data_IF_048299175977
#
_entry.id   IF_048299175977
#
_cell.length_a   1.000
_cell.length_b   1.000
_cell.length_c   1.000
_cell.angle_alpha   90.00
_cell.angle_beta   90.00
_cell.angle_gamma   90.00
#
_symmetry.space_group_name_H-M   'P 1'
#
loop_
_entity.id
_entity.type
_entity.pdbx_description
1 polymer ?
#
# COMPACT_ATOMS: atom_id res chain seq x y z
N UNK A 1 -13.34 -6.79 -5.94
CA UNK A 1 -12.54 -7.34 -7.45
C UNK A 1 -14.82 -7.83 -7.81
N UNK A 2 -14.86 -6.99 -8.83
CA UNK A 2 -15.95 -6.64 -9.24
C UNK A 2 -16.10 -7.80 -10.31
N UNK A 3 -16.73 -8.76 -10.30
CA UNK A 3 -16.86 -10.20 -11.25
C UNK A 3 -16.70 -9.51 -12.68
N UNK A 4 -16.41 -9.82 -13.43
CA UNK A 4 -16.90 -9.56 -15.44
C UNK A 4 -18.35 -10.84 -15.26
N UNK A 5 -18.92 -10.21 -16.09
CA UNK A 5 -20.58 -10.92 -16.62
C UNK A 5 -20.06 -12.40 -17.11
N UNK A 6 -20.95 -13.38 -17.09
CA UNK A 6 -20.04 -14.35 -18.08
C UNK A 6 -20.24 -14.59 -19.58
N UNK A 7 -20.52 -13.38 -20.10
CA UNK A 7 -20.31 -12.90 -21.32
C UNK A 7 -18.71 -11.61 -21.39
N UNK A 8 -17.38 -12.21 -20.55
CA UNK A 8 -16.55 -11.28 -20.16
C UNK A 8 -16.29 -9.73 -20.30
N UNK A 9 -17.96 -9.26 -20.20
CA UNK A 9 -17.64 -7.60 -20.13
C UNK A 9 -18.02 -7.45 -18.42
N UNK A 10 -17.66 -5.93 -18.02
CA UNK A 10 -17.84 -5.60 -17.02
C UNK A 10 -19.44 -4.79 -17.56
N UNK A 11 -20.40 -5.03 -16.16
CA UNK A 11 -21.56 -4.29 -16.11
C UNK A 11 -21.99 -2.76 -15.91
N UNK A 12 -20.73 -2.26 -15.34
CA UNK A 12 -20.45 -0.65 -15.32
C UNK A 12 -20.17 -0.15 -16.92
N UNK A 13 -19.16 -0.92 -16.93
CA UNK A 13 -18.52 -0.15 -18.45
C UNK A 13 -18.90 -0.94 -19.81
N UNK A 14 -19.62 -1.54 -19.88
CA UNK A 14 -20.36 -2.40 -20.82
C UNK A 14 -19.29 -3.18 -21.42
N UNK A 15 -17.95 -3.00 -21.67
CA UNK A 15 -17.23 -3.54 -22.53
C UNK A 15 -16.30 -4.75 -22.17
N UNK A 16 -15.59 -5.02 -23.05
CA UNK A 16 -14.34 -6.52 -22.15
C UNK A 16 -13.59 -5.40 -21.22
N UNK A 17 -13.35 -6.63 -19.85
CA UNK A 17 -12.46 -5.70 -18.94
C UNK A 17 -11.04 -6.47 -19.15
N UNK A 18 -10.26 -6.13 -19.30
CA UNK A 18 -8.73 -6.58 -19.48
C UNK A 18 -8.41 -7.16 -18.43
N UNK A 19 -7.40 -8.13 -18.17
CA UNK A 19 -7.28 -8.85 -16.83
C UNK A 19 -5.56 -8.66 -16.77
N UNK A 20 -5.39 -9.35 -15.82
CA UNK A 20 -3.64 -9.08 -15.20
C UNK A 20 -2.96 -7.87 -16.04
N UNK A 21 -1.65 -8.03 -16.74
CA UNK A 21 -0.83 -6.70 -17.02
C UNK A 21 -1.76 -6.16 -18.25
N UNK A 22 -3.08 -6.30 -18.52
CA UNK A 22 -3.62 -5.11 -19.26
C UNK A 22 -4.37 -4.62 -18.44
N UNK A 23 -4.48 -4.81 -17.13
CA UNK A 23 -5.64 -4.13 -16.37
C UNK A 23 -5.38 -2.38 -16.28
N UNK A 24 -6.21 -1.99 -16.45
CA UNK A 24 -6.66 -0.37 -17.06
C UNK A 24 -5.93 0.24 -18.58
N UNK A 25 -5.78 -0.83 -19.35
CA UNK A 25 -5.32 -0.87 -20.82
C UNK A 25 -6.44 -0.23 -21.70
N UNK A 26 -6.83 1.30 -22.15
CA UNK A 26 -7.48 1.18 -23.54
C UNK A 26 -7.62 0.32 -23.73
N UNK A 27 -9.01 -0.41 -24.14
CA UNK A 27 -9.29 -1.14 -25.47
C UNK A 27 -10.25 -0.49 -26.05
N UNK A 28 -9.45 -0.83 -27.45
CA UNK A 28 -9.51 -0.26 -29.45
C UNK A 28 -10.92 -0.45 -29.73
N UNK A 29 -12.10 -0.05 -29.97
CA UNK A 29 -13.11 -0.33 -30.76
C UNK A 29 -12.82 -1.16 -31.99
N UNK A 30 -12.81 -2.64 -32.07
CA UNK A 30 -13.19 -3.37 -33.25
C UNK A 30 -14.27 -3.79 -34.11
N UNK A 31 -14.62 -3.54 -35.30
CA UNK A 31 -15.64 -4.31 -36.29
C UNK A 31 -16.91 -3.41 -35.92
N UNK A 32 -16.88 -2.76 -35.38
CA UNK A 32 -18.36 -1.78 -34.94
C UNK A 32 -18.47 -0.52 -35.90
N UNK A 33 -19.61 -0.58 -36.40
CA UNK A 33 -20.22 0.86 -37.30
C UNK A 33 -20.03 2.07 -37.05
N UNK A 34 -19.44 2.59 -35.37
CA UNK A 34 -19.50 3.51 -34.82
C UNK A 34 -18.25 3.65 -33.97
N UNK A 35 -17.04 2.55 -34.29
CA UNK A 35 -15.75 2.56 -33.78
C UNK A 35 -14.82 3.81 -34.12
N UNK A 36 -15.04 4.64 -34.88
CA UNK A 36 -14.38 5.84 -35.17
C UNK A 36 -14.68 6.82 -34.30
N UNK A 37 -16.26 7.13 -33.94
CA UNK A 37 -16.43 7.72 -32.65
C UNK A 37 -16.25 7.41 -31.82
N UNK A 38 -16.46 5.76 -31.25
CA UNK A 38 -16.04 5.59 -29.88
C UNK A 38 -14.53 5.56 -29.84
N UNK A 39 -13.28 5.55 -30.75
CA UNK A 39 -12.17 5.73 -31.11
C UNK A 39 -11.98 7.56 -30.07
N UNK A 40 -12.46 8.06 -31.13
CA UNK A 40 -12.61 9.50 -30.56
C UNK A 40 -12.98 9.96 -29.49
N UNK A 41 -13.79 9.41 -29.13
CA UNK A 41 -14.50 9.74 -27.51
C UNK A 41 -13.21 9.47 -26.21
N UNK A 42 -12.64 7.94 -26.59
CA UNK A 42 -11.72 7.30 -25.95
C UNK A 42 -10.38 8.46 -25.80
N UNK A 43 -10.22 8.90 -26.74
CA UNK A 43 -8.84 9.55 -26.80
C UNK A 43 -9.07 10.95 -26.45
N UNK A 44 -10.15 11.60 -26.44
CA UNK A 44 -9.95 13.19 -25.63
C UNK A 44 -10.23 12.68 -24.54
N UNK A 45 -11.08 11.13 -23.39
CA UNK A 45 -11.29 11.17 -22.38
C UNK A 45 -9.40 10.90 -21.66
N UNK A 46 -8.52 9.94 -22.37
CA UNK A 46 -7.47 9.81 -22.66
C UNK A 46 -6.57 10.88 -21.91
N UNK A 47 -6.64 12.33 -22.60
CA UNK A 47 -6.37 13.90 -23.32
C UNK A 47 -6.63 14.13 -21.55
N UNK A 48 -7.93 14.38 -21.47
CA UNK A 48 -8.74 15.02 -20.67
C UNK A 48 -8.11 14.12 -19.01
N UNK A 49 -7.91 12.85 -19.21
CA UNK A 49 -7.24 12.59 -17.64
C UNK A 49 -5.58 12.56 -17.62
N UNK A 50 -5.12 13.46 -18.87
CA UNK A 50 -3.57 13.36 -19.07
C UNK A 50 -3.49 15.02 -18.62
N UNK A 51 -4.29 15.59 -18.68
CA UNK A 51 -4.15 17.23 -18.41
C UNK A 51 -4.40 17.78 -17.00
N UNK A 52 -5.43 16.80 -16.48
CA UNK A 52 -5.84 16.86 -14.91
C UNK A 52 -4.48 16.37 -14.03
N UNK A 53 -4.30 15.47 -14.39
CA UNK A 53 -2.84 14.45 -13.98
C UNK A 53 -1.77 16.03 -14.00
N UNK A 54 -1.23 16.38 -15.25
CA UNK A 54 -0.31 16.95 -15.51
C UNK A 54 -0.91 18.54 -14.35
N UNK A 55 -2.06 19.04 -14.24
CA UNK A 55 -2.46 20.28 -13.59
C UNK A 55 -2.10 19.86 -11.82
N UNK A 56 -2.59 19.04 -11.70
CA UNK A 56 -2.07 18.65 -10.75
C UNK A 56 -0.38 18.21 -10.13
N UNK A 57 0.19 17.31 -10.81
CA UNK A 57 1.49 17.01 -10.59
C UNK A 57 2.26 18.73 -10.61
N UNK A 58 1.73 19.98 -11.60
CA UNK A 58 2.24 21.31 -11.56
C UNK A 58 1.96 21.86 -10.24
N UNK A 59 1.01 21.83 -9.19
CA UNK A 59 0.75 22.26 -8.50
C UNK A 59 1.11 21.97 -7.04
N UNK A 60 1.42 20.98 -7.24
CA UNK A 60 2.65 20.20 -6.53
C UNK A 60 4.01 21.17 -6.04
N UNK A 61 4.51 21.18 -4.99
CA UNK A 61 5.53 21.70 -4.31
C UNK A 61 6.62 20.61 -5.05
N UNK A 62 7.64 20.73 -5.34
CA UNK A 62 9.24 20.23 -5.26
C UNK A 62 9.15 18.73 -4.54
N UNK A 63 9.13 19.17 -3.01
CA UNK A 63 9.23 18.05 -1.70
C UNK A 63 7.88 17.39 -2.25
N UNK A 64 6.59 17.77 -2.30
CA UNK A 64 5.53 16.95 -2.33
C UNK A 64 5.51 15.97 -3.65
N UNK A 65 5.99 16.35 -4.52
CA UNK A 65 6.54 15.50 -6.00
C UNK A 65 7.38 14.57 -5.80
N UNK A 66 7.79 14.69 -4.94
CA UNK A 66 9.21 13.97 -4.49
C UNK A 66 8.68 12.88 -3.33
N UNK A 67 7.54 12.75 -2.31
CA UNK A 67 7.20 12.16 -1.75
C UNK A 67 5.90 11.26 -2.49
N UNK A 68 5.02 11.77 -3.05
CA UNK A 68 4.35 11.35 -4.16
C UNK A 68 5.06 10.31 -5.22
N UNK A 69 6.01 10.45 -5.73
CA UNK A 69 7.05 9.20 -6.71
C UNK A 69 7.50 8.38 -5.54
N UNK A 70 7.84 8.40 -4.32
CA UNK A 70 8.22 7.31 -3.38
C UNK A 70 7.19 6.60 -3.05
N UNK A 71 5.97 7.36 -2.87
CA UNK A 71 4.76 6.62 -2.60
C UNK A 71 4.44 5.65 -3.64
N UNK A 72 4.57 6.03 -4.79
CA UNK A 72 3.65 5.57 -5.93
C UNK A 72 5.01 3.95 -6.47
N UNK A 73 6.37 4.62 -5.91
CA UNK A 73 7.29 2.90 -6.19
C UNK A 73 7.12 2.41 -5.10
N UNK A 74 6.34 2.29 -3.85
CA UNK A 74 6.79 1.80 -2.36
C UNK A 74 5.03 1.11 -2.46
N UNK A 75 4.06 2.18 -3.51
CA UNK A 75 2.43 1.28 -3.22
C UNK A 75 2.41 0.53 -4.68
N UNK A 76 3.04 0.04 -5.52
CA UNK A 76 2.91 -0.12 -7.06
C UNK A 76 2.91 -1.35 -6.46
N UNK A 77 1.87 -2.14 -7.34
CA UNK A 77 1.44 -3.91 -6.96
C UNK A 77 2.95 -4.43 -8.19
N UNK A 78 4.20 -4.73 -7.44
CA UNK A 78 5.15 -5.43 -8.48
C UNK A 78 4.67 -6.27 -9.42
N UNK A 79 5.44 -6.68 -10.47
CA UNK A 79 4.92 -7.45 -11.90
C UNK A 79 4.28 -8.54 -11.47
N UNK A 80 3.24 -9.63 -12.37
CA UNK A 80 1.95 -9.87 -11.89
C UNK A 80 3.26 -11.32 -11.28
N UNK A 81 4.49 -11.62 -12.26
CA UNK A 81 5.45 -12.50 -11.32
C UNK A 81 5.93 -12.05 -10.34
N UNK A 82 5.99 -11.33 -10.03
CA UNK A 82 6.79 -10.78 -8.68
C UNK A 82 5.75 -11.49 -7.57
N UNK A 83 4.29 -10.93 -7.73
CA UNK A 83 3.18 -11.02 -6.94
C UNK A 83 3.25 -12.20 -6.73
N UNK A 84 2.88 -13.50 -7.57
CA UNK A 84 2.69 -14.89 -7.50
C UNK A 84 4.03 -15.21 -7.01
N UNK A 85 5.17 -15.17 -7.07
CA UNK A 85 6.28 -15.70 -5.80
C UNK A 85 6.33 -15.34 -4.52
N UNK A 86 5.99 -13.51 -4.92
CA UNK A 86 5.77 -13.58 -3.10
C UNK A 86 4.67 -14.07 -2.31
N UNK A 87 3.59 -14.78 -2.90
CA UNK A 87 2.29 -15.39 -2.46
C UNK A 87 2.76 -16.67 -2.40
N UNK A 88 3.59 -17.13 -3.15
CA UNK A 88 3.97 -18.61 -3.08
C UNK A 88 4.97 -18.61 -1.87
N UNK A 89 5.74 -17.99 -1.64
CA UNK A 89 6.75 -17.80 -0.28
C UNK A 89 6.23 -17.77 0.34
N UNK A 90 4.85 -16.48 0.65
CA UNK A 90 3.95 -16.48 2.05
C UNK A 90 3.17 -18.10 2.32
N UNK A 91 2.57 -18.61 1.44
CA UNK A 91 1.80 -20.28 1.11
C UNK A 91 3.12 -20.77 1.97
N UNK A 92 4.28 -21.02 1.55
CA UNK A 92 5.40 -21.92 2.03
C UNK A 92 5.58 -21.68 3.14
N UNK A 93 5.78 -20.77 3.58
CA UNK A 93 6.09 -20.23 4.75
C UNK A 93 5.24 -20.74 5.62
N UNK A 94 3.80 -20.18 5.64
CA UNK A 94 2.36 -20.76 6.45
C UNK A 94 2.56 -22.23 6.68
N UNK A 95 3.01 -23.36 5.71
CA UNK A 95 3.13 -24.41 4.94
C UNK A 95 4.02 -24.84 6.63
N UNK A 96 5.25 -24.18 6.32
CA UNK A 96 6.43 -24.37 7.29
C UNK A 96 6.25 -23.89 8.97
N UNK A 97 5.47 -23.27 8.84
CA UNK A 97 4.89 -22.94 10.18
C UNK A 97 3.63 -23.42 10.98
N UNK A 98 3.29 -24.55 10.06
CA UNK A 98 2.14 -25.11 10.30
C UNK A 98 3.20 -26.95 10.29
N UNK A 99 4.22 -27.19 9.54
CA UNK A 99 4.71 -28.42 9.96
C UNK A 99 5.42 -28.27 11.35
N UNK A 100 6.93 -26.72 11.20
CA UNK A 100 7.39 -26.72 12.50
C UNK A 100 6.40 -26.66 13.67
N UNK A 101 5.37 -26.39 13.98
CA UNK A 101 4.54 -26.84 14.87
C UNK A 101 4.85 -25.13 16.01
N UNK A 102 5.29 -24.10 15.16
CA UNK A 102 5.39 -22.87 15.81
C UNK A 102 4.45 -22.21 16.01
N UNK A 103 3.54 -22.44 17.14
CA UNK A 103 2.44 -22.17 17.80
C UNK A 103 3.55 -21.36 18.78
N UNK A 104 3.28 -19.81 18.62
CA UNK A 104 3.96 -18.72 19.41
C UNK A 104 3.62 -18.77 20.70
N UNK A 105 3.11 -20.05 21.28
CA UNK A 105 2.95 -19.72 22.47
C UNK A 105 4.26 -20.49 23.81
N UNK A 106 5.34 -20.26 22.73
CA UNK A 106 6.17 -20.56 24.00
C UNK A 106 6.56 -19.73 25.33
N UNK A 107 6.57 -19.79 26.75
CA UNK A 107 6.51 -19.33 27.90
C UNK A 107 7.42 -18.48 27.83
N UNK A 108 7.51 -17.14 28.04
CA UNK A 108 8.90 -16.35 27.37
C UNK A 108 9.87 -16.88 28.13
N UNK A 109 11.08 -16.95 27.95
CA UNK A 109 12.71 -17.09 28.77
C UNK A 109 12.60 -16.59 29.42
N UNK A 110 13.01 -16.90 31.14
CA UNK A 110 14.04 -16.26 32.03
C UNK A 110 14.47 -15.01 31.57
N UNK A 111 14.87 -15.15 30.52
CA UNK A 111 16.14 -14.13 30.09
C UNK A 111 14.99 -12.84 29.62
N UNK A 112 14.43 -12.95 28.81
CA UNK A 112 13.34 -12.27 28.10
C UNK A 112 12.39 -11.47 29.82
N UNK A 113 12.19 -12.58 30.22
CA UNK A 113 11.43 -11.70 31.60
C UNK A 113 12.17 -11.24 32.65
N UNK A 114 13.43 -11.47 32.66
CA UNK A 114 14.30 -10.22 33.63
C UNK A 114 14.56 -9.19 32.34
N UNK A 115 14.64 -9.23 31.61
CA UNK A 115 15.36 -8.22 30.30
C UNK A 115 13.68 -6.90 30.25
N UNK A 116 12.52 -7.58 30.31
CA UNK A 116 11.22 -6.89 30.19
C UNK A 116 11.01 -6.32 31.68
N UNK A 117 11.44 -6.66 32.77
CA UNK A 117 11.10 -6.42 33.95
C UNK A 117 12.34 -5.25 34.18
N UNK A 118 13.32 -5.15 33.51
CA UNK A 118 14.94 -4.25 33.78
C UNK A 118 13.92 -2.89 32.34
N UNK A 119 13.48 -3.30 31.59
CA UNK A 119 12.55 -1.91 30.82
C UNK A 119 11.73 -1.41 31.39
N UNK A 120 11.23 -1.86 32.13
CA UNK A 120 10.04 -1.29 32.67
C UNK A 120 10.58 -0.27 34.18
N UNK A 121 11.16 -1.24 34.77
CA UNK A 121 12.18 0.00 36.00
C UNK A 121 12.88 1.13 35.33
N UNK A 122 13.35 0.61 34.41
CA UNK A 122 14.27 2.29 33.66
C UNK A 122 13.18 3.26 33.12
N UNK A 123 12.40 2.68 32.36
CA UNK A 123 10.74 3.42 32.05
C UNK A 123 10.39 4.28 32.92
N UNK A 124 9.80 3.56 34.25
CA UNK A 124 9.32 4.37 35.71
C UNK A 124 10.73 5.84 36.29
N UNK A 125 11.67 5.00 35.94
CA UNK A 125 13.58 5.93 36.34
C UNK A 125 13.14 6.86 35.89
N UNK A 126 12.94 6.94 34.11
CA UNK A 126 12.89 7.95 33.32
C UNK A 126 11.88 8.58 33.42
N UNK A 127 10.90 8.41 33.36
CA UNK A 127 9.79 9.41 33.91
C UNK A 127 10.14 10.30 34.83
N UNK A 128 10.39 9.44 36.28
CA UNK A 128 10.45 10.50 37.78
C UNK A 128 11.89 11.32 37.25
N UNK A 129 12.51 11.15 36.43
CA UNK A 129 13.33 11.46 36.51
C UNK A 129 12.88 13.22 35.38
N UNK A 130 12.48 12.76 34.57
CA UNK A 130 11.31 13.82 33.59
C UNK A 130 10.73 14.91 34.48
N UNK A 131 9.78 14.01 35.29
CA UNK A 131 8.97 14.79 36.22
C UNK A 131 9.96 15.93 37.06
N UNK A 132 10.85 15.11 37.53
CA UNK A 132 11.88 15.75 38.70
C UNK A 132 12.22 17.31 38.21
N UNK A 133 13.06 17.06 36.35
CA UNK A 133 13.60 18.15 36.12
C UNK A 133 12.42 19.14 35.33
N UNK A 134 11.06 18.35 35.24
CA UNK A 134 9.79 19.93 34.86
C UNK A 134 9.82 20.34 36.20
N UNK A 135 9.48 19.87 37.67
CA UNK A 135 9.30 20.68 38.47
C UNK A 135 10.77 21.30 38.56
N UNK A 136 12.01 21.61 38.95
CA UNK A 136 12.96 21.93 39.01
C UNK A 136 12.83 23.13 38.13
N UNK A 137 12.35 23.23 37.03
CA UNK A 137 12.64 24.08 35.93
C UNK A 137 11.13 25.13 36.46
N UNK A 138 10.58 24.77 36.95
CA UNK A 138 9.34 25.31 37.25
C UNK A 138 9.39 26.46 38.23
N UNK A 139 9.94 25.64 39.53
CA UNK A 139 10.54 26.43 40.50
C UNK A 139 12.01 27.07 40.45
N UNK A 140 12.64 27.13 39.57
CA UNK A 140 13.63 28.19 39.03
C UNK A 140 13.61 29.52 38.31
N UNK A 141 12.18 29.97 38.04
CA UNK A 141 11.24 31.25 37.66
C UNK A 141 10.66 31.87 38.42
N UNK A 142 10.69 31.29 39.72
CA UNK A 142 10.20 32.82 40.79
C UNK A 142 11.07 32.89 42.00
#
# INVERSE_FOLDING_TARGET
MQTAMPNGRCYLHGGRTPKADDWHRPVWPKGHPRAVEKMNAKLRDIERARKKREARLADLSPEERQAHREWQMAHKPGKAVDRKRARGMRKANAAARATLGVDQSYPPSPELVRVTRAIEALEKLRAARSAAIEEFALGAFD
#
